data_IF_775111984488
#
_entry.id   IF_775111984488
#
_cell.length_a   1.000
_cell.length_b   1.000
_cell.length_c   1.000
_cell.angle_alpha   90.00
_cell.angle_beta   90.00
_cell.angle_gamma   90.00
#
_symmetry.space_group_name_H-M   'P 1'
#
loop_
_entity.id
_entity.type
_entity.pdbx_description
1 polymer ?
#
# COMPACT_ATOMS: atom_id res chain seq x y z
N UNK A 1 -85.05 61.48 27.12
CA UNK A 1 -83.63 61.83 27.73
C UNK A 1 -83.50 60.98 28.89
N UNK A 2 -82.06 60.80 29.18
CA UNK A 2 -82.07 59.87 30.29
C UNK A 2 -82.03 58.57 30.40
N UNK A 3 -81.01 57.67 30.05
CA UNK A 3 -79.44 57.71 30.42
C UNK A 3 -79.55 56.29 31.68
N UNK A 4 -79.34 55.77 31.40
CA UNK A 4 -78.18 54.37 31.79
C UNK A 4 -78.35 54.16 33.23
N UNK A 5 -79.38 53.09 33.80
CA UNK A 5 -79.06 52.00 34.61
C UNK A 5 -77.46 51.74 34.74
N UNK A 6 -76.65 52.01 36.32
CA UNK A 6 -75.82 51.55 36.21
C UNK A 6 -75.81 50.22 37.39
N UNK A 7 -75.79 49.05 37.42
CA UNK A 7 -76.17 47.54 38.13
C UNK A 7 -74.60 47.71 38.81
N UNK A 8 -74.75 48.14 40.30
CA UNK A 8 -73.56 47.72 41.05
C UNK A 8 -73.52 46.28 40.98
N UNK A 9 -72.47 46.29 40.41
CA UNK A 9 -71.80 44.49 40.60
C UNK A 9 -71.08 44.52 41.89
N UNK A 10 -71.97 44.00 42.83
CA UNK A 10 -71.69 43.71 44.03
C UNK A 10 -70.10 42.66 43.91
N UNK A 11 -68.70 42.87 43.61
CA UNK A 11 -68.33 41.59 43.01
C UNK A 11 -67.60 40.99 44.79
N UNK A 12 -68.15 39.74 44.75
CA UNK A 12 -68.01 39.06 45.91
C UNK A 12 -66.51 38.49 45.94
N UNK A 13 -65.30 39.01 47.16
CA UNK A 13 -64.23 38.46 47.07
C UNK A 13 -63.56 36.94 46.54
N UNK A 14 -64.57 36.37 46.07
CA UNK A 14 -63.97 35.18 45.91
C UNK A 14 -64.52 34.86 44.31
N UNK A 15 -65.19 35.87 43.87
CA UNK A 15 -64.87 35.98 41.99
C UNK A 15 -63.66 36.88 41.65
N UNK A 16 -63.56 37.76 42.57
CA UNK A 16 -61.80 37.96 42.42
C UNK A 16 -60.72 37.00 42.08
N UNK A 17 -61.20 36.09 43.14
CA UNK A 17 -60.01 34.92 43.27
C UNK A 17 -60.00 34.32 42.28
N UNK A 18 -61.57 33.83 41.75
CA UNK A 18 -61.80 32.92 40.70
C UNK A 18 -60.88 33.85 39.17
N UNK A 19 -61.61 34.92 38.98
CA UNK A 19 -60.97 35.99 38.11
C UNK A 19 -59.39 35.62 37.48
N UNK A 20 -58.58 35.48 39.21
CA UNK A 20 -57.07 36.10 39.29
C UNK A 20 -56.83 34.38 38.38
N UNK A 21 -57.64 33.85 39.19
CA UNK A 21 -56.95 31.80 38.75
C UNK A 21 -57.79 31.78 37.51
N UNK A 22 -58.40 32.21 36.54
CA UNK A 22 -59.06 32.11 35.36
C UNK A 22 -57.80 33.09 34.55
N UNK A 23 -57.24 34.04 34.71
CA UNK A 23 -56.35 34.71 34.09
C UNK A 23 -55.16 33.99 34.06
N UNK A 24 -54.77 33.05 35.49
CA UNK A 24 -53.25 33.01 35.49
C UNK A 24 -53.59 31.28 34.88
N UNK A 25 -54.50 30.61 34.53
CA UNK A 25 -54.65 29.58 33.78
C UNK A 25 -54.55 30.05 32.31
N UNK A 26 -55.39 30.90 31.95
CA UNK A 26 -55.60 31.22 30.13
C UNK A 26 -53.89 31.73 29.78
N UNK A 27 -53.02 32.58 31.02
CA UNK A 27 -52.00 32.96 30.37
C UNK A 27 -50.48 31.46 30.73
N UNK A 28 -51.09 31.14 31.54
CA UNK A 28 -50.11 29.46 31.61
C UNK A 28 -50.66 28.33 30.15
N UNK A 29 -51.39 28.58 30.40
CA UNK A 29 -51.85 28.00 28.45
C UNK A 29 -51.74 28.80 27.20
N UNK A 30 -51.68 29.98 26.80
CA UNK A 30 -51.09 31.10 25.95
C UNK A 30 -49.82 30.58 26.14
N UNK A 31 -48.74 30.70 27.20
CA UNK A 31 -47.65 30.63 27.03
C UNK A 31 -46.80 28.75 26.40
N UNK A 32 -47.28 28.25 27.42
CA UNK A 32 -47.40 26.58 26.76
C UNK A 32 -47.59 26.26 25.40
N UNK A 33 -48.45 27.07 25.20
CA UNK A 33 -49.03 26.93 23.61
C UNK A 33 -48.23 27.61 22.82
N UNK A 34 -47.58 28.82 22.99
CA UNK A 34 -47.08 30.00 22.45
C UNK A 34 -46.25 29.36 21.35
N UNK A 35 -45.11 27.96 21.31
CA UNK A 35 -44.14 28.14 20.23
C UNK A 35 -44.93 26.52 19.03
N UNK A 36 -46.73 26.11 19.82
CA UNK A 36 -47.62 25.30 18.96
C UNK A 36 -48.64 26.46 17.74
N UNK A 37 -48.29 28.03 17.97
CA UNK A 37 -48.43 28.89 17.46
C UNK A 37 -48.51 29.26 16.69
N UNK A 38 -46.88 29.84 17.38
CA UNK A 38 -45.54 30.83 16.33
C UNK A 38 -44.86 30.21 15.81
N UNK A 39 -45.19 28.68 15.32
CA UNK A 39 -44.07 27.77 14.52
C UNK A 39 -42.93 27.89 14.64
N UNK A 40 -42.36 28.82 15.58
CA UNK A 40 -40.75 28.18 16.03
C UNK A 40 -40.54 26.87 15.96
N UNK A 41 -40.56 26.12 15.30
CA UNK A 41 -39.63 24.94 15.15
C UNK A 41 -38.37 25.31 15.40
N UNK A 42 -38.15 24.19 16.54
CA UNK A 42 -36.63 24.04 17.55
C UNK A 42 -35.61 23.90 16.40
N UNK A 43 -34.84 24.59 15.98
CA UNK A 43 -33.68 24.46 15.33
C UNK A 43 -33.01 24.49 16.06
N UNK A 44 -32.92 23.14 16.88
CA UNK A 44 -31.80 22.41 17.92
C UNK A 44 -31.98 20.99 17.72
N UNK A 45 -32.54 21.02 16.45
CA UNK A 45 -32.43 19.47 15.93
C UNK A 45 -31.28 19.61 14.54
N UNK A 46 -29.98 19.87 15.44
CA UNK A 46 -28.77 19.89 14.48
C UNK A 46 -28.98 18.56 13.98
N UNK A 47 -29.58 18.16 12.60
CA UNK A 47 -28.87 17.02 12.00
C UNK A 47 -27.47 16.64 12.67
N UNK A 48 -27.15 15.54 12.71
CA UNK A 48 -25.87 15.26 12.43
C UNK A 48 -26.01 14.75 10.97
N UNK A 49 -25.05 15.54 10.08
CA UNK A 49 -25.50 15.74 8.89
C UNK A 49 -24.10 14.40 8.51
N UNK A 50 -24.96 13.08 8.42
CA UNK A 50 -24.17 11.98 8.13
C UNK A 50 -23.31 12.69 7.03
N UNK A 51 -22.55 12.85 7.07
CA UNK A 51 -21.25 13.28 5.67
C UNK A 51 -21.87 12.12 4.87
N UNK A 52 -22.04 12.13 3.35
CA UNK A 52 -22.38 11.14 2.65
C UNK A 52 -20.83 10.30 2.81
N UNK A 53 -20.92 8.67 3.35
CA UNK A 53 -19.79 7.98 3.31
C UNK A 53 -19.15 7.91 1.94
N UNK A 54 -17.96 8.77 1.94
CA UNK A 54 -17.87 9.23 0.28
C UNK A 54 -17.62 7.56 -0.58
N UNK A 55 -18.04 7.49 -1.10
CA UNK A 55 -17.92 6.08 -1.99
C UNK A 55 -16.66 5.29 -1.93
N UNK A 56 -16.37 4.91 -0.90
CA UNK A 56 -15.07 3.82 -1.06
C UNK A 56 -15.05 3.35 -1.64
N UNK A 57 -14.10 3.64 -2.95
CA UNK A 57 -14.01 2.52 -3.92
C UNK A 57 -13.00 1.45 -3.63
N UNK A 58 -13.87 0.22 -3.93
CA UNK A 58 -12.50 -1.36 -3.29
C UNK A 58 -11.37 -1.25 -3.74
N UNK A 59 -10.16 -1.00 -2.86
CA UNK A 59 -8.88 -0.81 -3.19
C UNK A 59 -8.32 -2.14 -3.09
N UNK A 60 -7.77 -2.98 -4.15
CA UNK A 60 -6.63 -4.10 -3.50
C UNK A 60 -5.48 -3.51 -2.47
N UNK A 61 -4.54 -4.10 -1.78
CA UNK A 61 -3.74 -4.01 -1.15
C UNK A 61 -3.19 -5.36 -0.39
N UNK A 62 -1.58 -4.69 -0.77
CA UNK A 62 -0.59 -6.25 -0.61
C UNK A 62 0.27 -6.02 0.53
N UNK A 63 0.24 -6.58 1.31
CA UNK A 63 1.19 -6.45 2.61
C UNK A 63 2.58 -6.79 2.11
N UNK A 64 3.42 -5.67 1.84
CA UNK A 64 5.30 -6.14 1.51
C UNK A 64 6.35 -6.68 2.79
N UNK A 65 6.60 -7.42 2.66
CA UNK A 65 7.51 -8.22 3.86
C UNK A 65 9.01 -7.38 3.94
N UNK A 66 9.99 -7.28 4.79
CA UNK A 66 11.24 -6.81 4.35
C UNK A 66 11.90 -8.69 4.22
N UNK A 67 12.53 -8.62 2.90
CA UNK A 67 13.36 -10.07 2.44
C UNK A 67 14.66 -8.90 2.06
N UNK A 68 15.70 -10.22 2.16
CA UNK A 68 16.96 -9.95 1.69
C UNK A 68 16.92 -9.98 -0.55
N UNK A 69 17.56 -9.13 -0.97
CA UNK A 69 17.26 -8.96 -2.36
C UNK A 69 18.33 -9.13 -3.22
N UNK A 70 19.44 -10.01 -3.07
CA UNK A 70 20.82 -9.94 -3.68
C UNK A 70 20.81 -9.50 -4.75
N UNK A 71 21.02 -8.74 -5.27
CA UNK A 71 21.56 -8.12 -6.46
C UNK A 71 22.60 -9.20 -7.45
N UNK A 72 22.30 -9.84 -8.85
CA UNK A 72 23.08 -10.71 -9.19
C UNK A 72 23.43 -10.38 -10.72
N UNK A 73 24.20 -10.32 -10.96
CA UNK A 73 25.04 -9.55 -12.52
C UNK A 73 25.48 -10.85 -13.36
N UNK A 74 25.10 -11.36 -14.23
CA UNK A 74 25.46 -12.17 -15.64
C UNK A 74 26.42 -12.22 -16.15
N UNK A 75 27.32 -12.96 -16.55
CA UNK A 75 28.32 -12.85 -17.57
C UNK A 75 28.84 -14.05 -18.35
N UNK A 76 28.88 -13.76 -19.18
CA UNK A 76 29.45 -15.07 -20.41
C UNK A 76 30.96 -14.63 -20.46
N UNK A 77 31.57 -16.09 -20.19
CA UNK A 77 33.19 -15.97 -21.10
C UNK A 77 33.50 -17.42 -21.81
N UNK A 78 34.96 -17.65 -21.82
CA UNK A 78 35.13 -18.44 -22.16
C UNK A 78 36.29 -19.40 -21.35
N UNK A 79 36.37 -20.17 -21.06
CA UNK A 79 38.41 -20.80 -20.38
C UNK A 79 39.12 -20.83 -21.06
N UNK A 80 39.72 -20.35 -20.17
CA UNK A 80 41.02 -20.51 -21.32
C UNK A 80 42.26 -21.33 -20.20
N UNK A 81 43.21 -21.82 -21.46
CA UNK A 81 44.18 -22.50 -20.38
C UNK A 81 45.10 -21.90 -19.66
N UNK A 82 45.65 -22.23 -18.64
CA UNK A 82 46.58 -21.39 -17.34
C UNK A 82 47.89 -21.58 -18.27
N UNK A 83 47.92 -22.15 -18.94
CA UNK A 83 49.52 -22.28 -19.67
C UNK A 83 49.33 -22.98 -21.40
N UNK A 84 49.75 -22.90 -22.14
CA UNK A 84 49.65 -23.55 -23.32
C UNK A 84 51.10 -23.49 -23.85
N UNK A 85 51.39 -24.60 -24.58
CA UNK A 85 52.81 -25.20 -25.21
C UNK A 85 52.67 -25.73 -25.92
N UNK A 86 53.44 -25.22 -27.60
CA UNK A 86 53.07 -26.45 -28.64
C UNK A 86 54.87 -26.56 -28.65
N UNK A 87 54.78 -28.12 -28.89
CA UNK A 87 55.86 -28.39 -28.85
C UNK A 87 56.08 -29.15 -30.31
N UNK A 88 57.41 -29.14 -30.97
CA UNK A 88 57.56 -29.04 -32.41
C UNK A 88 59.38 -29.47 -32.18
N UNK A 89 59.70 -30.60 -33.41
CA UNK A 89 60.65 -31.33 -33.28
C UNK A 89 61.58 -30.38 -33.92
N UNK A 90 62.86 -30.48 -33.22
CA UNK A 90 63.93 -29.62 -33.72
C UNK A 90 64.47 -29.68 -35.33
N UNK A 91 64.37 -30.86 -35.58
CA UNK A 91 65.02 -31.72 -36.65
C UNK A 91 63.31 -32.01 -37.55
N UNK A 92 63.72 -32.35 -38.76
CA UNK A 92 62.72 -33.46 -39.42
C UNK A 92 63.79 -34.79 -39.50
N UNK A 93 62.69 -35.93 -39.35
CA UNK A 93 62.76 -37.26 -39.18
C UNK A 93 61.57 -38.12 -39.43
N UNK A 94 61.80 -38.76 -39.38
CA UNK A 94 60.94 -40.00 -39.11
C UNK A 94 60.51 -40.63 -37.39
N UNK A 95 59.04 -40.79 -37.40
CA UNK A 95 58.94 -40.98 -36.11
C UNK A 95 59.18 -42.68 -35.50
N UNK A 96 60.09 -43.02 -35.12
CA UNK A 96 59.75 -44.13 -34.82
C UNK A 96 59.39 -44.56 -33.60
N UNK A 97 58.98 -44.16 -32.17
CA UNK A 97 58.21 -44.54 -31.42
C UNK A 97 57.39 -43.22 -30.90
N UNK A 98 56.32 -43.51 -30.30
CA UNK A 98 55.21 -42.48 -29.58
C UNK A 98 54.52 -43.16 -28.27
N UNK A 99 55.52 -43.16 -26.88
CA UNK A 99 55.08 -44.13 -25.90
C UNK A 99 54.54 -43.30 -25.12
N UNK A 100 53.19 -42.35 -25.51
CA UNK A 100 51.90 -41.53 -24.95
C UNK A 100 51.00 -41.54 -26.02
N UNK A 101 49.67 -41.09 -25.55
CA UNK A 101 48.56 -41.22 -25.69
C UNK A 101 48.01 -40.03 -25.72
N UNK A 102 46.99 -39.77 -26.83
CA UNK A 102 46.33 -38.77 -26.78
C UNK A 102 45.30 -38.74 -25.59
N UNK A 103 45.74 -36.69 -25.01
CA UNK A 103 45.10 -36.73 -23.63
C UNK A 103 45.62 -37.22 -22.44
N UNK A 104 46.61 -37.98 -22.39
CA UNK A 104 47.32 -38.34 -21.40
C UNK A 104 48.17 -37.20 -20.37
N UNK A 105 48.13 -37.41 -19.37
CA UNK A 105 49.06 -36.19 -18.87
C UNK A 105 50.33 -36.93 -18.81
N UNK A 106 51.79 -35.44 -18.83
CA UNK A 106 52.74 -35.88 -18.93
C UNK A 106 52.97 -34.84 -17.96
N UNK A 107 54.67 -35.14 -18.14
CA UNK A 107 55.30 -34.50 -17.07
C UNK A 107 56.90 -33.85 -17.57
N UNK A 108 57.38 -32.85 -17.43
CA UNK A 108 58.59 -32.40 -17.53
C UNK A 108 59.30 -33.09 -18.08
N UNK A 109 60.22 -33.07 -19.18
CA UNK A 109 61.47 -33.84 -19.58
C UNK A 109 60.80 -35.11 -20.12
N UNK A 110 59.52 -35.62 -20.09
CA UNK A 110 59.12 -36.92 -20.57
C UNK A 110 58.96 -36.75 -22.30
N UNK A 111 59.85 -38.01 -22.13
CA UNK A 111 59.57 -38.30 -23.92
C UNK A 111 58.47 -38.77 -24.11
N UNK A 112 58.07 -37.46 -25.53
CA UNK A 112 56.68 -37.69 -26.42
C UNK A 112 56.92 -38.06 -27.68
N UNK A 113 57.91 -38.00 -28.28
CA UNK A 113 58.39 -38.74 -29.22
C UNK A 113 59.38 -39.68 -29.78
N UNK A 114 59.53 -40.63 -29.93
CA UNK A 114 61.13 -40.49 -30.25
C UNK A 114 61.63 -40.38 -32.21
N UNK A 115 62.48 -40.01 -32.44
CA UNK A 115 62.64 -39.90 -34.01
C UNK A 115 63.99 -40.23 -34.24
N UNK A 116 64.06 -40.67 -35.81
CA UNK A 116 65.01 -41.27 -36.11
C UNK A 116 66.15 -39.67 -36.61
N UNK A 117 67.17 -39.91 -36.21
CA UNK A 117 68.24 -38.62 -36.44
C UNK A 117 69.02 -38.99 -37.67
N UNK A 118 68.97 -40.24 -38.00
CA UNK A 118 70.35 -40.75 -38.99
C UNK A 118 69.87 -40.26 -40.64
N UNK A 119 69.00 -39.96 -40.59
CA UNK A 119 68.28 -38.91 -41.83
C UNK A 119 67.57 -37.53 -41.62
N UNK A 120 67.86 -36.42 -41.62
CA UNK A 120 67.51 -35.52 -41.22
C UNK A 120 66.42 -34.78 -42.46
N UNK A 121 65.36 -35.14 -42.15
CA UNK A 121 64.15 -34.36 -43.31
C UNK A 121 64.19 -32.94 -43.22
N UNK A 122 65.34 -32.14 -43.61
CA UNK A 122 65.58 -30.50 -43.75
C UNK A 122 65.11 -30.42 -45.43
N UNK A 123 63.69 -29.31 -45.54
CA UNK A 123 63.54 -28.99 -47.11
C UNK A 123 63.37 -27.74 -46.75
#
# INVERSE_FOLDING_TARGET
MASKSRSSLKIRPWQVFGLILALATAGLILYGTWPYITGEDSEDDRQLTEEPEAARAPVEVMVIERGEFPLRAEATGHLAPWRRTEISAEIGGLILERPIEEGQRVQAGQVLLQLDDREPLIR
#
